data_IF_313757857558
#
_entry.id   IF_313757857558
#
_cell.length_a   1.000
_cell.length_b   1.000
_cell.length_c   1.000
_cell.angle_alpha   90.00
_cell.angle_beta   90.00
_cell.angle_gamma   90.00
#
_symmetry.space_group_name_H-M   'P 1'
#
loop_
_entity.id
_entity.type
_entity.pdbx_description
1 polymer ?
#
# COMPACT_ATOMS: atom_id res chain seq x y z
N UNK A 1 -11.54 -27.69 -35.14
CA UNK A 1 -11.61 -26.72 -33.60
C UNK A 1 -11.30 -26.01 -33.23
N UNK A 2 -11.99 -24.88 -33.21
CA UNK A 2 -11.19 -23.54 -33.61
C UNK A 2 -11.28 -22.65 -32.20
N UNK A 3 -10.60 -21.42 -32.28
CA UNK A 3 -10.13 -20.80 -30.57
C UNK A 3 -9.25 -20.61 -30.04
N UNK A 4 -8.04 -20.61 -30.53
CA UNK A 4 -6.76 -20.17 -30.03
C UNK A 4 -6.53 -18.18 -29.95
N UNK A 5 -7.74 -17.85 -29.71
CA UNK A 5 -7.46 -16.05 -30.08
C UNK A 5 -6.79 -15.50 -28.93
N UNK A 6 -5.41 -15.59 -28.84
CA UNK A 6 -4.65 -15.56 -27.84
C UNK A 6 -5.57 -13.78 -27.22
N UNK A 7 -4.90 -13.65 -25.89
CA UNK A 7 -4.98 -12.40 -25.31
C UNK A 7 -3.42 -11.72 -25.37
N UNK A 8 -2.85 -11.95 -26.94
CA UNK A 8 -1.42 -10.84 -26.63
C UNK A 8 -1.53 -9.62 -26.69
N UNK A 9 -0.89 -9.12 -25.62
CA UNK A 9 -0.90 -7.79 -25.34
C UNK A 9 -0.42 -6.92 -26.63
N UNK A 10 -0.55 -5.79 -26.48
CA UNK A 10 0.22 -4.65 -27.89
C UNK A 10 1.13 -5.38 -28.07
N UNK A 11 2.16 -6.02 -28.49
CA UNK A 11 3.40 -6.34 -28.92
C UNK A 11 3.77 -5.17 -29.36
N UNK A 12 3.62 -4.14 -30.47
CA UNK A 12 3.62 -3.10 -31.31
C UNK A 12 4.37 -1.73 -29.95
N UNK A 13 3.08 -1.74 -29.23
CA UNK A 13 2.85 -0.83 -28.01
C UNK A 13 4.46 -1.41 -26.86
N UNK A 14 4.54 -2.12 -26.54
CA UNK A 14 5.38 -2.62 -25.75
C UNK A 14 6.79 -2.73 -26.16
N UNK A 15 7.05 -2.82 -27.42
CA UNK A 15 8.40 -2.43 -28.58
C UNK A 15 8.39 -0.50 -28.22
N UNK A 16 7.37 0.16 -28.31
CA UNK A 16 7.23 1.63 -28.54
C UNK A 16 7.82 2.20 -27.50
N UNK A 17 7.18 1.54 -25.88
CA UNK A 17 7.44 1.67 -24.54
C UNK A 17 9.09 2.00 -24.99
N UNK A 18 10.11 1.02 -25.16
CA UNK A 18 11.54 1.32 -24.80
C UNK A 18 12.24 2.09 -26.34
N UNK A 19 11.17 2.64 -26.67
CA UNK A 19 11.65 3.52 -27.94
C UNK A 19 12.56 4.69 -27.64
N UNK A 20 13.22 5.28 -28.62
CA UNK A 20 14.07 6.50 -28.34
C UNK A 20 12.93 7.70 -28.01
N UNK A 21 11.88 7.63 -28.68
CA UNK A 21 10.74 8.88 -28.98
C UNK A 21 9.89 9.21 -27.96
N UNK A 22 10.04 10.18 -26.66
CA UNK A 22 8.83 10.56 -25.64
C UNK A 22 7.46 10.23 -26.56
N UNK A 23 7.18 11.34 -27.85
CA UNK A 23 5.69 10.46 -28.31
C UNK A 23 5.46 9.18 -28.47
N UNK A 24 6.44 8.18 -28.64
CA UNK A 24 5.99 6.88 -28.68
C UNK A 24 5.74 6.46 -27.44
N UNK A 25 6.40 6.72 -26.30
CA UNK A 25 6.49 6.06 -24.90
C UNK A 25 5.19 6.77 -24.77
N UNK A 26 4.87 7.94 -25.08
CA UNK A 26 3.26 8.36 -24.15
C UNK A 26 2.19 7.34 -24.72
N UNK A 27 2.17 7.52 -26.61
CA UNK A 27 1.32 6.32 -27.08
C UNK A 27 1.23 5.32 -26.83
N UNK A 28 2.53 4.33 -26.63
CA UNK A 28 2.78 2.57 -26.14
C UNK A 28 1.76 2.88 -24.71
N UNK A 29 2.56 3.48 -23.63
CA UNK A 29 1.74 3.53 -22.29
C UNK A 29 0.58 3.72 -22.49
N UNK A 30 -0.59 4.49 -23.12
CA UNK A 30 -1.53 4.60 -23.34
C UNK A 30 -2.34 3.27 -24.20
N UNK A 31 -2.03 3.05 -24.72
CA UNK A 31 -2.02 1.27 -26.02
C UNK A 31 -2.03 0.10 -24.63
N UNK A 32 -1.01 0.16 -23.78
CA UNK A 32 -1.03 -0.84 -22.94
C UNK A 32 -1.81 -0.71 -21.72
N UNK A 33 -2.55 0.02 -21.02
CA UNK A 33 -3.08 0.57 -20.41
C UNK A 33 -4.58 0.35 -21.11
N UNK A 34 -5.29 1.20 -21.99
CA UNK A 34 -6.25 1.07 -22.73
C UNK A 34 -6.69 -0.94 -23.18
N UNK A 35 -6.05 -1.07 -23.60
CA UNK A 35 -5.46 -2.82 -23.44
C UNK A 35 -6.11 -3.22 -22.49
N UNK A 36 -4.99 -3.55 -21.36
CA UNK A 36 -5.44 -3.93 -20.09
C UNK A 36 -6.80 -3.53 -19.40
N UNK A 37 -7.05 -2.02 -19.10
CA UNK A 37 -8.44 -2.10 -19.09
C UNK A 37 -9.82 -2.07 -19.79
N UNK A 38 -9.51 -2.59 -20.94
CA UNK A 38 -10.56 -2.20 -21.80
C UNK A 38 -11.90 -3.13 -21.93
N UNK A 39 -11.83 -4.31 -21.00
CA UNK A 39 -12.91 -4.46 -21.06
C UNK A 39 -13.84 -3.91 -19.59
N UNK A 40 -12.67 -3.33 -18.59
CA UNK A 40 -13.28 -2.66 -17.36
C UNK A 40 -14.30 -1.05 -17.34
N UNK A 41 -13.22 -0.73 -18.73
CA UNK A 41 -14.05 0.47 -19.12
C UNK A 41 -15.25 0.18 -20.08
N UNK A 42 -15.25 -0.86 -20.99
CA UNK A 42 -16.47 -0.98 -21.75
C UNK A 42 -17.58 -1.53 -20.56
N UNK A 43 -16.88 -1.97 -19.22
CA UNK A 43 -18.51 -2.38 -18.56
C UNK A 43 -18.69 -1.13 -17.78
N UNK A 44 -18.06 -0.21 -17.82
CA UNK A 44 -17.99 1.18 -17.14
C UNK A 44 -17.55 0.77 -15.05
N UNK A 45 -16.63 -0.13 -15.39
CA UNK A 45 -16.43 -0.90 -13.81
C UNK A 45 -15.68 0.72 -13.13
N UNK A 46 -14.92 1.31 -13.91
CA UNK A 46 -13.78 2.06 -13.87
C UNK A 46 -14.27 3.08 -14.22
N UNK A 47 -13.61 4.32 -14.19
CA UNK A 47 -14.01 5.65 -14.66
C UNK A 47 -12.69 6.18 -15.32
N UNK A 48 -12.85 6.53 -16.66
CA UNK A 48 -11.87 7.16 -17.34
C UNK A 48 -11.02 7.91 -17.19
N UNK A 49 -11.34 8.80 -16.13
CA UNK A 49 -10.17 9.75 -15.45
C UNK A 49 -9.41 9.17 -14.47
N UNK A 50 -10.10 8.17 -14.09
CA UNK A 50 -8.79 7.25 -12.98
C UNK A 50 -7.58 6.50 -13.69
N UNK A 51 -8.08 6.26 -14.84
CA UNK A 51 -7.11 5.29 -16.02
C UNK A 51 -6.40 6.26 -16.64
N UNK A 52 -6.74 7.68 -16.76
CA UNK A 52 -6.05 8.69 -17.58
C UNK A 52 -4.91 9.24 -16.43
N UNK A 53 -5.52 9.42 -15.45
CA UNK A 53 -5.01 9.39 -13.85
C UNK A 53 -3.29 8.57 -14.11
N UNK A 54 -3.78 7.21 -14.23
CA UNK A 54 -2.50 6.14 -13.80
C UNK A 54 -1.59 6.32 -15.19
N UNK A 55 -2.34 6.74 -16.45
CA UNK A 55 -1.56 5.77 -17.85
C UNK A 55 -0.59 6.94 -18.32
N UNK A 56 -1.13 8.67 -17.96
CA UNK A 56 -0.66 10.24 -18.08
C UNK A 56 0.44 10.18 -16.81
N UNK A 57 0.30 9.70 -15.45
CA UNK A 57 1.46 9.60 -14.50
C UNK A 57 2.59 8.68 -15.09
N UNK A 58 2.40 7.67 -15.60
CA UNK A 58 3.22 6.66 -15.73
C UNK A 58 3.82 7.12 -17.20
N UNK A 59 2.90 7.75 -17.85
CA UNK A 59 3.88 7.96 -19.42
C UNK A 59 4.38 9.55 -18.76
N UNK A 60 4.11 10.09 -18.06
CA UNK A 60 4.71 11.30 -17.82
C UNK A 60 6.35 11.44 -17.01
N UNK A 61 6.45 10.50 -16.33
CA UNK A 61 7.48 9.89 -15.00
C UNK A 61 8.38 8.85 -15.93
N UNK A 62 7.78 8.41 -16.60
CA UNK A 62 8.83 7.41 -17.68
C UNK A 62 9.36 8.35 -19.10
N UNK A 63 8.85 9.61 -19.04
CA UNK A 63 9.59 10.35 -20.13
C UNK A 63 10.69 10.91 -19.63
N UNK A 64 11.10 10.97 -18.19
CA UNK A 64 11.65 11.61 -17.69
C UNK A 64 13.10 10.70 -17.18
N UNK A 65 12.58 9.59 -17.69
CA UNK A 65 13.95 8.18 -17.59
C UNK A 65 15.08 8.79 -18.73
N UNK A 66 16.66 8.63 -18.44
CA UNK A 66 17.09 8.98 -19.39
C UNK A 66 17.04 7.72 -20.28
N UNK A 67 17.60 8.18 -22.01
CA UNK A 67 16.99 7.07 -22.76
C UNK A 67 17.94 5.47 -22.39
N UNK A 68 19.34 5.84 -21.74
CA UNK A 68 20.47 5.12 -21.42
C UNK A 68 20.19 4.70 -20.45
N UNK A 69 18.94 4.43 -19.46
CA UNK A 69 18.56 3.89 -18.18
C UNK A 69 17.02 3.63 -18.31
N UNK A 70 16.28 3.62 -19.34
CA UNK A 70 15.22 2.88 -19.79
C UNK A 70 15.32 1.48 -20.14
N UNK A 71 14.44 0.85 -19.68
CA UNK A 71 15.14 -1.33 -19.58
C UNK A 71 13.85 -2.01 -19.14
N UNK A 72 13.87 -2.65 -19.98
CA UNK A 72 13.08 -3.73 -20.99
C UNK A 72 12.83 -4.80 -19.96
N UNK A 73 14.29 -4.95 -19.23
CA UNK A 73 14.59 -6.79 -18.22
C UNK A 73 13.43 -6.80 -17.78
N UNK A 74 12.86 -6.26 -17.05
CA UNK A 74 11.20 -6.32 -16.34
C UNK A 74 9.88 -6.11 -16.76
N UNK A 75 10.02 -6.45 -18.15
CA UNK A 75 8.42 -6.00 -18.57
C UNK A 75 7.57 -7.11 -18.36
N UNK A 76 7.70 -8.28 -18.03
CA UNK A 76 7.19 -9.01 -17.49
C UNK A 76 6.09 -9.01 -16.70
N UNK A 77 7.43 -8.63 -15.29
CA UNK A 77 7.16 -7.47 -14.06
C UNK A 77 5.95 -6.45 -13.72
N UNK A 78 6.35 -5.71 -14.88
CA UNK A 78 5.18 -4.29 -15.19
C UNK A 78 4.40 -4.92 -15.65
N UNK A 79 4.19 -5.34 -16.39
CA UNK A 79 2.38 -6.00 -16.93
C UNK A 79 2.02 -6.78 -15.77
N UNK A 80 2.36 -7.43 -15.05
CA UNK A 80 2.09 -7.80 -14.03
C UNK A 80 1.38 -7.36 -13.00
N UNK A 81 2.36 -5.90 -12.99
CA UNK A 81 1.79 -4.83 -11.86
C UNK A 81 0.77 -4.05 -12.30
N UNK A 82 0.59 -3.81 -13.83
CA UNK A 82 -0.18 -3.21 -14.43
C UNK A 82 -1.40 -3.57 -14.73
N UNK A 83 -1.70 -5.24 -14.53
CA UNK A 83 -2.47 -6.48 -14.50
C UNK A 83 -3.39 -6.03 -12.94
N UNK A 84 -2.67 -5.93 -12.01
CA UNK A 84 -3.19 -5.78 -10.35
C UNK A 84 -3.44 -4.45 -9.95
N UNK A 85 -3.27 -3.67 -10.59
CA UNK A 85 -3.23 -1.85 -10.60
C UNK A 85 -4.77 -1.77 -10.34
N UNK A 86 -5.92 -2.96 -11.45
CA UNK A 86 -7.07 -2.94 -12.32
C UNK A 86 -8.15 -2.79 -10.71
N UNK A 87 -7.71 -3.49 -9.97
CA UNK A 87 -8.55 -3.55 -8.67
C UNK A 87 -7.96 -2.52 -7.13
N UNK A 88 -7.55 -1.41 -7.35
CA UNK A 88 -7.16 -0.68 -6.70
C UNK A 88 -7.05 1.17 -7.24
N UNK A 89 -7.45 1.05 -8.67
CA UNK A 89 -7.05 1.88 -9.47
C UNK A 89 -8.40 3.17 -8.81
N UNK A 90 -8.95 2.75 -8.58
CA UNK A 90 -10.34 3.91 -7.97
C UNK A 90 -9.29 4.57 -6.89
N UNK A 91 -8.79 4.13 -5.89
CA UNK A 91 -8.21 4.93 -5.03
C UNK A 91 -7.01 5.73 -5.31
N UNK A 92 -6.48 6.73 -4.61
CA UNK A 92 -5.47 8.02 -5.56
C UNK A 92 -4.26 7.40 -4.70
N UNK A 93 -4.38 7.30 -3.70
CA UNK A 93 -3.05 6.65 -2.78
C UNK A 93 -2.39 5.71 -3.42
N UNK A 94 -3.45 4.70 -3.59
CA UNK A 94 -2.96 3.19 -4.32
C UNK A 94 -2.67 3.18 -5.61
N UNK A 95 -3.24 4.50 -6.84
CA UNK A 95 -2.65 4.43 -7.95
C UNK A 95 -1.04 4.83 -7.96
N UNK A 96 -1.01 5.88 -6.92
CA UNK A 96 0.20 6.62 -6.80
C UNK A 96 1.55 5.43 -6.82
N UNK A 97 1.25 4.77 -5.91
CA UNK A 97 2.07 3.45 -5.48
C UNK A 97 2.34 2.57 -7.05
N UNK A 98 1.17 2.59 -7.91
CA UNK A 98 1.49 2.07 -8.39
C UNK A 98 2.10 2.48 -9.95
N UNK A 99 1.50 3.93 -10.11
CA UNK A 99 2.42 4.69 -10.77
C UNK A 99 4.42 4.78 -10.38
N UNK A 100 4.62 5.17 -9.09
CA UNK A 100 5.64 4.69 -8.92
C UNK A 100 6.43 3.59 -9.14
N UNK A 101 5.89 2.37 -8.65
CA UNK A 101 6.44 1.08 -9.28
C UNK A 101 6.76 0.77 -10.59
N UNK A 102 5.90 1.11 -11.66
CA UNK A 102 5.73 0.94 -13.17
C UNK A 102 7.22 1.59 -13.81
N UNK A 103 6.85 3.06 -12.79
CA UNK A 103 8.48 3.45 -13.51
C UNK A 103 9.21 3.84 -12.83
N UNK A 104 9.89 2.51 -11.61
CA UNK A 104 10.91 2.87 -11.45
C UNK A 104 11.34 1.36 -12.01
N UNK A 105 10.40 0.36 -12.21
CA UNK A 105 10.77 -0.62 -12.81
C UNK A 105 11.22 -0.59 -14.37
N UNK A 106 11.00 0.49 -15.11
CA UNK A 106 11.61 0.61 -16.27
C UNK A 106 12.88 1.91 -16.31
N UNK A 107 13.39 1.68 -14.86
CA UNK A 107 14.66 2.61 -14.74
C UNK A 107 15.68 1.66 -14.35
N UNK A 108 16.76 0.97 -14.81
CA UNK A 108 17.31 0.10 -14.43
C UNK A 108 18.35 1.16 -13.39
N UNK A 109 18.22 2.04 -12.72
CA UNK A 109 18.81 3.03 -11.14
C UNK A 109 18.12 2.26 -10.61
N UNK A 110 17.14 1.92 -10.75
CA UNK A 110 16.32 1.75 -9.23
C UNK A 110 15.51 0.42 -9.62
N UNK A 111 15.38 -0.09 -10.39
CA UNK A 111 14.60 -1.73 -11.06
C UNK A 111 15.27 -2.89 -10.28
N UNK A 112 16.29 -2.83 -9.79
CA UNK A 112 17.05 -4.02 -9.11
C UNK A 112 16.17 -4.52 -7.70
N UNK A 113 15.72 -4.15 -7.47
CA UNK A 113 15.20 -4.70 -5.90
C UNK A 113 13.68 -4.90 -6.46
N UNK A 114 13.33 -4.21 -7.55
CA UNK A 114 12.00 -4.38 -7.91
C UNK A 114 11.47 -6.18 -7.68
N UNK A 115 10.35 -6.68 -7.47
CA UNK A 115 9.85 -7.88 -7.42
C UNK A 115 8.32 -7.86 -7.87
N UNK A 116 8.08 -8.90 -8.20
CA UNK A 116 6.36 -9.23 -8.45
C UNK A 116 5.98 -9.09 -6.96
N UNK A 117 6.89 -9.67 -6.04
CA UNK A 117 6.21 -9.36 -4.42
C UNK A 117 5.37 -7.95 -4.27
N UNK A 118 5.94 -7.17 -4.79
CA UNK A 118 5.13 -5.71 -4.33
C UNK A 118 4.06 -5.44 -4.97
N UNK A 119 4.17 -6.27 -6.32
CA UNK A 119 2.40 -5.77 -6.81
C UNK A 119 1.66 -6.79 -5.99
N UNK A 120 1.88 -7.91 -5.90
CA UNK A 120 0.84 -8.52 -4.19
C UNK A 120 0.64 -7.78 -3.06
N UNK A 121 2.14 -6.61 -2.55
CA UNK A 121 1.86 -6.03 -1.42
C UNK A 121 0.89 -4.78 -1.37
N UNK A 122 0.85 -3.99 -2.82
CA UNK A 122 0.21 -2.88 -2.91
C UNK A 122 -1.62 -3.56 -2.96
N UNK A 123 -1.44 -4.69 -3.74
CA UNK A 123 -2.92 -4.63 -4.02
C UNK A 123 -3.97 -5.45 -2.83
N UNK A 124 -3.01 -5.59 -1.28
CA UNK A 124 -3.45 -6.14 -0.17
C UNK A 124 -3.58 -4.71 0.58
N UNK A 125 -2.59 -3.85 0.25
CA UNK A 125 -3.06 -2.61 0.98
C UNK A 125 -4.49 -1.30 0.98
N UNK A 126 -4.77 -1.12 2.11
CA UNK A 126 -5.89 -0.50 2.41
C UNK A 126 -5.39 0.68 1.88
N UNK A 127 -6.33 2.19 1.77
CA UNK A 127 -5.56 3.30 1.59
C UNK A 127 -5.26 4.00 2.90
N UNK A 128 -5.41 3.50 4.24
CA UNK A 128 -5.37 3.78 5.55
C UNK A 128 -3.69 3.70 5.69
N UNK A 129 -3.58 2.46 5.02
CA UNK A 129 -2.36 1.70 5.18
C UNK A 129 -1.34 2.46 3.85
N UNK A 130 -1.53 2.85 3.26
CA UNK A 130 -0.65 3.83 2.37
C UNK A 130 -0.82 5.11 3.08
N UNK A 131 -1.69 5.78 3.49
CA UNK A 131 -1.36 6.95 4.40
C UNK A 131 -0.17 6.69 5.46
N UNK A 132 -0.38 5.72 6.49
CA UNK A 132 0.34 5.46 7.37
C UNK A 132 1.72 5.04 6.64
N UNK A 133 1.90 4.41 6.07
CA UNK A 133 3.42 3.90 5.80
C UNK A 133 4.13 5.28 4.92
N UNK A 134 3.47 6.16 3.84
CA UNK A 134 3.51 7.71 3.78
C UNK A 134 4.03 8.73 5.23
N UNK A 135 3.24 8.81 5.89
CA UNK A 135 3.53 9.12 7.08
C UNK A 135 5.34 9.17 8.03
N UNK A 136 4.60 7.69 7.80
CA UNK A 136 6.51 6.59 8.37
C UNK A 136 7.88 7.37 7.55
N UNK A 137 7.83 7.03 6.10
CA UNK A 137 8.94 7.85 5.52
C UNK A 137 8.87 9.17 5.63
N UNK A 138 7.87 9.79 5.67
CA UNK A 138 8.12 11.21 6.26
C UNK A 138 8.70 11.79 7.20
N UNK A 139 8.42 11.05 8.16
CA UNK A 139 8.88 10.93 9.74
C UNK A 139 10.30 10.91 9.30
N UNK A 140 10.86 9.50 8.75
CA UNK A 140 12.37 9.18 8.42
C UNK A 140 12.44 8.63 9.72
N UNK A 141 11.98 8.35 10.69
CA UNK A 141 11.68 7.57 11.51
C UNK A 141 11.88 5.85 11.49
N UNK A 142 12.77 5.25 11.88
CA UNK A 142 12.92 4.28 11.80
C UNK A 142 12.12 2.93 12.76
N UNK A 143 11.74 4.00 13.42
CA UNK A 143 10.64 2.86 14.72
C UNK A 143 9.22 4.02 14.90
N UNK A 144 8.23 3.53 15.09
CA UNK A 144 7.31 5.30 15.71
C UNK A 144 6.65 4.28 16.69
N UNK A 145 6.42 5.06 17.93
CA UNK A 145 5.60 4.38 19.18
C UNK A 145 4.14 4.62 18.96
N UNK A 146 3.69 3.11 19.40
CA UNK A 146 2.10 2.65 19.05
C UNK A 146 1.41 2.21 20.15
N UNK A 147 0.43 2.45 20.78
CA UNK A 147 0.19 2.29 22.03
C UNK A 147 -1.55 1.37 21.53
N UNK A 148 -1.47 0.19 21.95
CA UNK A 148 -2.20 -0.58 21.78
C UNK A 148 -3.25 -0.82 23.11
N UNK A 149 -4.23 -0.17 22.66
CA UNK A 149 -5.19 -0.55 24.52
C UNK A 149 -6.22 -1.51 23.90
N UNK A 150 -6.34 -2.56 25.01
CA UNK A 150 -7.19 -3.65 25.35
C UNK A 150 -7.92 -3.44 25.94
N UNK A 151 -9.69 -3.90 25.64
CA UNK A 151 -10.56 -4.17 26.58
C UNK A 151 -10.42 -5.54 27.18
N UNK A 152 -10.22 -5.42 28.00
CA UNK A 152 -10.78 -7.10 28.97
C UNK A 152 -11.71 -7.58 29.82
N UNK A 153 -12.85 -7.88 29.51
CA UNK A 153 -14.28 -8.12 30.28
C UNK A 153 -13.58 -9.21 30.90
N UNK A 154 -14.08 -9.63 32.47
CA UNK A 154 -14.09 -10.60 33.13
C UNK A 154 -14.96 -11.89 32.59
N UNK A 155 -14.95 -12.80 32.81
CA UNK A 155 -16.22 -13.62 32.51
C UNK A 155 -17.18 -13.64 33.64
N UNK A 156 -18.46 -13.56 33.78
CA UNK A 156 -19.49 -13.30 34.67
C UNK A 156 -19.40 -14.81 35.45
N UNK A 157 -19.29 -16.00 34.78
CA UNK A 157 -19.26 -17.39 35.85
C UNK A 157 -18.52 -18.45 35.62
N UNK A 158 -17.42 -17.52 36.32
CA UNK A 158 -16.11 -18.11 36.71
C UNK A 158 -15.52 -17.64 37.96
N UNK A 159 -16.32 -18.31 39.35
CA UNK A 159 -15.89 -18.52 40.41
C UNK A 159 -14.25 -19.70 40.46
N UNK A 160 -13.60 -19.73 39.79
CA UNK A 160 -12.32 -20.35 40.17
C UNK A 160 -11.14 -19.95 40.07
N UNK A 161 -10.41 -19.84 41.10
CA UNK A 161 -9.72 -18.75 41.93
C UNK A 161 -8.01 -18.97 41.05
N UNK A 162 -7.80 -19.96 39.83
CA UNK A 162 -6.16 -20.02 39.41
C UNK A 162 -6.19 -19.17 38.45
N UNK A 163 -6.75 -18.78 37.34
CA UNK A 163 -6.86 -17.91 35.88
C UNK A 163 -7.91 -17.68 35.11
N UNK A 164 -7.95 -16.25 35.48
CA UNK A 164 -9.55 -15.62 34.82
C UNK A 164 -9.07 -15.83 33.87
N UNK A 165 -9.48 -16.60 32.42
CA UNK A 165 -9.79 -16.70 31.18
C UNK A 165 -10.30 -15.06 30.70
N UNK A 166 -9.27 -14.22 30.78
CA UNK A 166 -9.74 -13.00 29.82
C UNK A 166 -10.29 -13.41 28.33
N UNK A 167 -11.72 -12.77 28.50
CA UNK A 167 -11.62 -12.84 26.95
C UNK A 167 -11.83 -11.21 26.33
N UNK A 168 -10.65 -11.23 25.67
CA UNK A 168 -10.42 -9.68 24.61
C UNK A 168 -11.49 -9.79 23.53
N UNK A 169 -12.39 -8.58 24.38
CA UNK A 169 -13.43 -7.89 23.60
C UNK A 169 -13.32 -6.55 22.10
N UNK A 170 -12.67 -5.93 22.05
CA UNK A 170 -12.05 -5.15 21.14
C UNK A 170 -10.48 -4.90 21.00
N UNK A 171 -10.13 -4.64 19.39
CA UNK A 171 -8.82 -4.59 19.42
C UNK A 171 -8.62 -2.91 19.13
N UNK A 172 -8.34 -2.63 20.18
CA UNK A 172 -8.22 -0.56 20.21
C UNK A 172 -6.80 -0.43 19.60
N UNK A 173 -7.76 1.06 19.13
CA UNK A 173 -7.40 1.83 18.40
C UNK A 173 -5.63 1.76 18.44
N UNK A 174 -5.30 2.04 17.40
CA UNK A 174 -3.53 2.36 17.78
C UNK A 174 -3.30 4.11 17.12
N UNK A 175 -3.10 4.69 17.58
CA UNK A 175 -2.98 6.21 17.84
C UNK A 175 -1.08 6.39 17.07
N UNK A 176 -1.21 7.21 16.31
CA UNK A 176 0.58 7.47 16.54
C UNK A 176 0.73 9.06 16.97
N UNK A 177 1.67 9.02 18.24
CA UNK A 177 2.00 9.55 19.02
C UNK A 177 3.27 11.00 18.89
N UNK A 178 3.32 12.21 18.78
CA UNK A 178 4.58 12.77 18.70
C UNK A 178 4.66 12.88 19.85
N UNK A 179 5.89 13.03 20.23
CA UNK A 179 7.02 13.18 21.33
C UNK A 179 7.04 14.45 21.00
N UNK A 180 6.55 15.18 22.24
CA UNK A 180 6.72 16.39 22.91
C UNK A 180 7.38 16.95 24.08
N UNK A 181 8.15 17.69 24.51
CA UNK A 181 9.07 17.89 25.43
C UNK A 181 8.48 19.59 25.41
N UNK A 182 8.19 19.33 26.97
CA UNK A 182 7.30 20.47 27.78
C UNK A 182 8.27 20.73 29.68
N UNK A 183 8.34 21.54 29.57
CA UNK A 183 9.38 21.46 31.38
C UNK A 183 10.21 19.85 31.51
N UNK A 184 10.95 19.29 30.98
CA UNK A 184 11.90 18.49 30.79
C UNK A 184 11.01 16.80 31.28
N UNK A 185 9.82 17.19 31.10
CA UNK A 185 8.54 15.91 30.38
C UNK A 185 8.73 16.10 29.44
N UNK A 186 8.86 14.31 29.02
CA UNK A 186 8.26 13.66 27.50
C UNK A 186 7.37 13.68 27.60
N UNK A 187 6.01 13.98 26.59
CA UNK A 187 4.68 13.88 26.29
C UNK A 187 4.42 13.86 25.47
N UNK A 188 3.22 12.69 25.02
CA UNK A 188 2.98 11.97 23.78
C UNK A 188 1.67 12.62 23.06
N UNK A 189 1.88 13.44 22.55
CA UNK A 189 0.71 14.10 21.85
C UNK A 189 0.22 12.84 20.48
N UNK A 190 -1.35 12.50 21.00
CA UNK A 190 -1.95 11.95 19.90
C UNK A 190 -2.48 12.84 18.47
N UNK A 191 -1.65 13.06 17.82
CA UNK A 191 -1.95 13.15 16.16
C UNK A 191 -3.41 13.42 15.70
N UNK A 192 -3.68 11.87 15.65
CA UNK A 192 -4.84 11.53 15.12
C UNK A 192 -5.03 10.36 14.96
N UNK A 193 -6.45 9.72 15.50
CA UNK A 193 -7.35 8.51 15.99
C UNK A 193 -7.36 7.61 15.02
N UNK A 194 -6.69 7.09 14.50
CA UNK A 194 -6.62 6.23 13.19
C UNK A 194 -7.53 4.78 13.58
N UNK A 195 -8.44 4.00 13.52
CA UNK A 195 -8.29 2.24 13.67
C UNK A 195 -8.01 1.48 12.94
N UNK A 196 -6.16 1.80 12.81
CA UNK A 196 -5.17 1.12 12.21
C UNK A 196 -4.41 -0.26 12.85
N UNK A 197 -4.94 -0.55 13.89
CA UNK A 197 -5.10 -1.82 14.23
C UNK A 197 -5.04 -2.97 13.39
N UNK A 198 -6.20 -2.61 12.85
CA UNK A 198 -6.46 -4.22 11.69
C UNK A 198 -4.98 -3.91 10.53
N UNK A 199 -5.39 -2.72 9.93
CA UNK A 199 -4.38 -2.01 8.75
C UNK A 199 -2.83 -2.71 9.14
N UNK A 200 -2.25 -2.15 10.33
CA UNK A 200 -1.26 -3.13 11.36
C UNK A 200 -1.05 -4.26 11.38
N UNK A 201 -1.80 -5.01 11.70
CA UNK A 201 -1.87 -6.49 11.58
C UNK A 201 -1.32 -6.99 10.08
N UNK A 202 -2.30 -6.25 9.11
CA UNK A 202 -2.23 -6.59 7.87
C UNK A 202 -0.94 -6.42 7.18
N UNK A 203 -0.06 -4.86 7.81
CA UNK A 203 1.26 -4.76 7.09
C UNK A 203 2.37 -5.61 7.89
N UNK A 204 2.04 -6.02 8.78
CA UNK A 204 2.72 -6.84 9.53
C UNK A 204 2.80 -8.07 8.90
N UNK A 205 1.73 -8.94 8.71
CA UNK A 205 1.55 -10.03 7.82
C UNK A 205 2.37 -10.15 6.82
N UNK A 206 2.19 -9.08 5.95
CA UNK A 206 2.93 -8.55 4.45
C UNK A 206 4.07 -8.27 4.70
N UNK A 207 5.01 -8.39 5.79
CA UNK A 207 6.38 -8.20 6.55
C UNK A 207 6.63 -6.87 6.08
N UNK A 208 5.80 -6.03 5.88
CA UNK A 208 6.09 -4.66 5.45
C UNK A 208 6.67 -3.75 6.87
N UNK A 209 6.02 -4.10 8.15
CA UNK A 209 6.38 -3.49 9.39
C UNK A 209 6.59 -4.76 10.71
N UNK A 210 7.69 -4.29 11.51
CA UNK A 210 7.55 -5.17 12.68
C UNK A 210 7.05 -4.65 13.76
N UNK A 211 6.14 -5.19 14.54
CA UNK A 211 5.83 -4.75 15.83
C UNK A 211 6.11 -5.43 17.27
N UNK A 212 6.59 -4.19 17.57
CA UNK A 212 7.49 -4.45 19.18
C UNK A 212 6.74 -4.05 19.73
N UNK A 213 6.43 -5.09 20.82
CA UNK A 213 5.82 -4.82 22.08
C UNK A 213 6.73 -4.82 23.07
N UNK A 214 7.07 -3.81 23.71
CA UNK A 214 8.08 -3.64 25.41
C UNK A 214 7.71 -3.74 26.38
N UNK A 215 6.04 -2.86 26.40
CA UNK A 215 5.66 -2.70 28.26
C UNK A 215 4.00 -3.16 27.72
N UNK A 216 3.88 -4.45 28.68
CA UNK A 216 1.82 -4.06 29.20
C UNK A 216 2.09 -3.00 30.33
N UNK A 217 1.50 -2.30 30.45
CA UNK A 217 0.36 -1.30 31.41
C UNK A 217 -0.90 -1.76 31.51
N UNK A 218 -1.12 -2.29 33.03
CA UNK A 218 -2.46 -2.85 33.15
C UNK A 218 -2.64 -1.67 34.52
N UNK A 219 -3.80 -0.76 34.15
CA UNK A 219 -4.54 0.33 34.81
C UNK A 219 -5.29 -0.80 35.29
N UNK A 220 -5.10 -0.16 36.73
CA UNK A 220 -6.18 -1.07 37.71
C UNK A 220 -7.55 -0.39 37.18
N UNK A 221 -8.70 -0.99 37.33
CA UNK A 221 -10.23 -1.32 36.81
C UNK A 221 -10.62 0.57 37.08
N UNK A 222 -11.34 1.19 36.29
CA UNK A 222 -12.26 1.98 36.92
C UNK A 222 -13.34 1.20 37.54
N UNK A 223 -13.48 0.73 38.41
CA UNK A 223 -14.00 -0.03 39.35
C UNK A 223 -14.95 0.47 41.27
N UNK A 224 -14.41 1.70 41.16
CA UNK A 224 -14.84 2.62 42.45
C UNK A 224 -15.63 3.85 42.00
N UNK A 225 -16.78 4.13 41.47
CA UNK A 225 -17.93 4.62 41.88
C UNK A 225 -18.50 4.03 42.93
N UNK A 226 -18.47 5.03 43.92
CA UNK A 226 -19.10 5.06 45.48
C UNK A 226 -20.78 4.56 44.86
#
# INVERSE_FOLDING_TARGET
MNNNNNNILPTDSINKLFGPSCEAVGQAVGAIFNFTFSRLIKYNIIKKSELDDLANGVAENAHKIPENNLDDSKIEQILNIIEKSKYSISNAELRELYKNIIVNSLDNRKNRKITNYFATIISNLSPESVIFLNGMVKIGAGSLPIIKANALKEPSDIKNQFNPAYKQVTFGDTGIFNKAEKDGKVFFKLKKRLEISEHLKILESLGIVEILYDRQIKHPSWGQCI
#
